data_IF_319757277759
#
_entry.id   IF_319757277759
#
_cell.length_a   1.000
_cell.length_b   1.000
_cell.length_c   1.000
_cell.angle_alpha   90.00
_cell.angle_beta   90.00
_cell.angle_gamma   90.00
#
_symmetry.space_group_name_H-M   'P 1'
#
loop_
_entity.id
_entity.type
_entity.pdbx_description
1 polymer ?
#
# COMPACT_ATOMS: atom_id res chain seq x y z
N UNK A 1 -19.56 19.48 7.14
CA UNK A 1 -19.61 18.04 7.32
C UNK A 1 -20.24 17.42 8.37
N UNK A 2 -21.16 16.68 8.66
CA UNK A 2 -21.28 15.94 9.56
C UNK A 2 -20.35 14.94 10.43
N UNK A 3 -19.06 15.64 10.75
CA UNK A 3 -18.41 14.61 11.04
C UNK A 3 -17.26 13.93 10.50
N UNK A 4 -17.31 14.16 9.05
CA UNK A 4 -16.28 13.84 8.56
C UNK A 4 -14.86 14.78 8.42
N UNK A 5 -14.28 14.44 8.80
CA UNK A 5 -12.64 14.92 8.87
C UNK A 5 -11.74 14.85 7.57
N UNK A 6 -11.36 15.62 7.33
CA UNK A 6 -10.11 15.21 6.03
C UNK A 6 -9.14 14.87 6.32
N UNK A 7 -8.53 13.90 6.20
CA UNK A 7 -7.55 13.02 6.63
C UNK A 7 -6.05 13.33 6.81
N UNK A 8 -6.17 14.66 6.45
CA UNK A 8 -4.97 15.67 7.61
C UNK A 8 -4.85 15.61 8.56
N UNK A 9 -6.74 16.57 9.24
CA UNK A 9 -6.72 16.22 10.60
C UNK A 9 -6.98 15.03 11.21
N UNK A 10 -7.04 14.27 10.51
CA UNK A 10 -7.49 12.55 11.66
C UNK A 10 -6.53 12.12 11.90
N UNK A 11 -5.47 12.07 10.93
CA UNK A 11 -4.03 11.95 11.12
C UNK A 11 -2.73 12.40 12.22
N UNK A 12 -3.28 14.15 12.18
CA UNK A 12 -2.87 15.11 12.72
C UNK A 12 -3.20 14.66 14.50
N UNK A 13 -4.12 14.70 14.50
CA UNK A 13 -5.01 14.30 16.05
C UNK A 13 -4.52 12.84 16.66
N UNK A 14 -4.71 12.04 15.81
CA UNK A 14 -4.50 10.59 15.81
C UNK A 14 -2.79 10.91 16.81
N UNK A 15 -2.04 11.05 15.96
CA UNK A 15 -0.45 11.56 16.27
C UNK A 15 -0.38 12.66 17.37
N UNK A 16 -1.39 13.42 17.63
CA UNK A 16 -0.91 14.57 18.85
C UNK A 16 -1.36 13.50 20.58
N UNK A 17 -2.65 13.01 20.14
CA UNK A 17 -3.41 12.17 21.14
C UNK A 17 -2.35 10.85 21.71
N UNK A 18 -1.49 10.27 20.54
CA UNK A 18 -1.19 9.10 20.88
C UNK A 18 0.41 9.31 19.69
N UNK A 19 1.76 9.99 20.13
CA UNK A 19 2.78 10.30 20.12
C UNK A 19 3.59 9.01 19.36
N UNK A 20 3.47 8.17 20.25
CA UNK A 20 4.38 7.04 19.87
C UNK A 20 3.99 5.52 18.89
N UNK A 21 2.37 5.97 18.41
CA UNK A 21 2.07 4.89 17.70
C UNK A 21 2.14 5.20 15.96
N UNK A 22 3.19 4.83 15.77
CA UNK A 22 2.64 4.42 14.09
C UNK A 22 1.60 4.74 13.46
N UNK A 23 1.39 5.52 12.11
CA UNK A 23 0.08 5.29 11.25
C UNK A 23 0.27 5.41 9.84
N UNK A 24 -0.40 4.13 9.61
CA UNK A 24 -0.69 3.95 8.16
C UNK A 24 -1.82 4.45 7.20
N UNK A 25 -1.69 5.49 6.45
CA UNK A 25 -2.52 6.19 5.82
C UNK A 25 -2.95 5.52 4.33
N UNK A 26 -4.19 5.19 4.21
CA UNK A 26 -5.15 4.87 2.97
C UNK A 26 -5.67 5.90 2.30
N UNK A 27 -5.13 7.10 1.63
CA UNK A 27 -5.65 7.70 0.81
C UNK A 27 -5.79 7.20 -0.77
N UNK A 28 -7.45 6.39 -0.29
CA UNK A 28 -7.65 5.56 -1.82
C UNK A 28 -7.91 6.22 -2.82
N UNK A 29 -7.48 6.12 -4.00
CA UNK A 29 -7.25 6.36 -5.42
C UNK A 29 -6.73 8.38 -5.78
N UNK A 30 -5.95 8.14 -4.50
CA UNK A 30 -5.40 9.61 -4.60
C UNK A 30 -4.47 10.03 -5.76
N UNK A 31 -3.97 9.24 -6.68
CA UNK A 31 -3.52 9.40 -7.95
C UNK A 31 -2.39 10.41 -8.06
N UNK A 32 -2.22 11.25 -8.06
CA UNK A 32 -0.80 12.36 -7.87
C UNK A 32 -0.94 13.24 -6.34
N UNK A 33 -1.71 12.83 -5.54
CA UNK A 33 -2.38 13.61 -4.12
C UNK A 33 -1.25 12.33 -3.50
N UNK A 34 -1.03 11.23 -3.85
CA UNK A 34 -0.09 10.61 -3.09
C UNK A 34 1.35 11.48 -2.62
N UNK A 35 2.03 12.33 -3.94
CA UNK A 35 2.81 12.99 -3.69
C UNK A 35 2.85 13.94 -2.51
N UNK A 36 4.06 13.71 -1.96
CA UNK A 36 3.79 14.73 -0.28
C UNK A 36 2.51 14.49 0.62
N UNK A 37 2.45 13.21 0.47
CA UNK A 37 1.26 12.80 1.05
C UNK A 37 1.77 12.50 2.72
N UNK A 38 3.02 12.09 2.67
CA UNK A 38 3.70 11.55 4.05
C UNK A 38 3.73 12.78 5.05
N UNK A 39 4.73 13.67 4.24
CA UNK A 39 4.82 15.15 4.70
C UNK A 39 4.26 16.02 5.48
N UNK A 40 2.41 15.64 4.37
CA UNK A 40 1.80 16.81 5.09
C UNK A 40 0.68 16.33 5.72
N UNK A 41 0.63 15.20 6.10
CA UNK A 41 -0.33 13.97 7.17
C UNK A 41 1.03 14.11 8.22
N UNK A 42 1.78 13.70 8.03
CA UNK A 42 2.73 12.96 9.29
C UNK A 42 2.77 11.36 9.56
N UNK A 43 2.14 10.77 8.21
CA UNK A 43 1.79 9.57 8.68
C UNK A 43 3.15 8.78 8.21
N UNK A 44 3.50 7.60 8.49
CA UNK A 44 4.60 7.23 9.30
C UNK A 44 4.75 6.02 7.90
N UNK A 45 3.87 5.87 7.64
CA UNK A 45 3.17 4.45 6.07
C UNK A 45 2.47 5.06 5.05
N UNK A 46 2.11 4.99 3.81
CA UNK A 46 1.06 4.94 2.74
C UNK A 46 0.69 4.05 2.35
N UNK A 47 -0.28 3.69 2.51
CA UNK A 47 -0.89 2.24 1.65
C UNK A 47 -1.63 2.39 0.06
N UNK A 48 -1.00 2.19 -0.83
CA UNK A 48 -1.08 2.55 -2.24
C UNK A 48 -2.49 1.74 -2.75
N UNK A 49 -3.52 1.54 -3.22
CA UNK A 49 -4.04 1.01 -4.08
C UNK A 49 -3.81 0.85 -5.33
N UNK A 50 -4.12 -0.56 -6.10
CA UNK A 50 -3.76 -1.17 -7.06
C UNK A 50 -3.46 -0.26 -8.55
N UNK A 51 -4.55 1.12 -8.41
CA UNK A 51 -4.67 1.98 -9.68
C UNK A 51 -3.04 2.28 -9.91
N UNK A 52 -2.14 2.41 -8.88
CA UNK A 52 -0.95 3.16 -8.96
C UNK A 52 0.34 2.13 -9.33
N UNK A 53 0.71 2.79 -10.30
CA UNK A 53 2.02 2.47 -10.89
C UNK A 53 3.30 1.90 -9.74
N UNK A 54 3.36 0.64 -9.74
CA UNK A 54 4.58 0.70 -8.56
C UNK A 54 6.01 1.42 -9.01
N UNK A 55 6.46 1.50 -9.76
CA UNK A 55 7.67 1.95 -10.51
C UNK A 55 7.18 3.66 -10.42
N UNK A 56 6.40 4.09 -10.54
CA UNK A 56 6.00 5.46 -9.96
C UNK A 56 5.99 5.76 -8.62
N UNK A 57 5.44 5.21 -8.23
CA UNK A 57 5.06 5.34 -6.47
C UNK A 57 6.92 5.18 -6.43
N UNK A 58 7.22 4.05 -6.10
CA UNK A 58 8.71 4.37 -6.06
C UNK A 58 9.66 5.22 -6.18
N UNK A 59 9.55 5.95 -7.05
CA UNK A 59 10.12 7.53 -7.62
C UNK A 59 9.62 8.55 -7.00
N UNK A 60 7.99 8.32 -6.83
CA UNK A 60 7.48 9.96 -6.45
C UNK A 60 7.09 9.98 -4.86
N UNK A 61 6.63 8.42 -4.04
CA UNK A 61 6.22 8.24 -3.15
C UNK A 61 6.90 7.80 -2.01
N UNK A 62 7.73 6.92 -2.48
CA UNK A 62 8.27 5.96 -1.30
C UNK A 62 9.57 6.84 -0.68
N UNK A 63 10.12 8.30 -1.82
CA UNK A 63 11.29 8.70 -1.90
C UNK A 63 10.60 9.74 -0.14
N UNK A 64 9.67 9.51 0.12
CA UNK A 64 8.94 10.41 1.29
C UNK A 64 8.86 9.51 2.36
N UNK A 65 9.01 8.14 2.20
CA UNK A 65 8.77 7.68 3.65
C UNK A 65 8.26 6.06 2.92
N UNK A 66 7.98 4.93 4.11
CA UNK A 66 7.11 3.79 3.57
C UNK A 66 6.32 3.63 2.75
N UNK A 67 5.84 2.83 2.33
CA UNK A 67 5.01 2.90 1.24
C UNK A 67 4.27 1.27 1.64
N UNK A 68 3.00 0.72 1.47
CA UNK A 68 2.17 -0.46 1.91
C UNK A 68 1.42 -0.96 0.24
N UNK A 69 1.75 -1.81 -0.30
CA UNK A 69 0.43 -2.41 -1.25
C UNK A 69 1.28 -2.80 -2.17
N UNK A 70 1.12 -3.18 -4.22
CA UNK A 70 -0.18 -2.76 -3.70
C UNK A 70 -0.85 -3.97 -5.09
N UNK A 71 -0.46 -5.14 -4.92
CA UNK A 71 -0.92 -6.11 -5.52
C UNK A 71 -2.53 -5.79 -5.69
N UNK A 72 -3.21 -5.93 -7.20
CA UNK A 72 -4.24 -6.23 -7.45
C UNK A 72 -5.10 -7.15 -6.65
N UNK A 73 -6.28 -7.20 -6.06
CA UNK A 73 -7.03 -8.71 -5.21
C UNK A 73 -7.35 -9.38 -6.16
N UNK A 74 -7.75 -8.97 -7.57
CA UNK A 74 -8.26 -9.79 -8.51
C UNK A 74 -7.18 -11.01 -8.57
N UNK A 75 -5.76 -10.89 -8.26
CA UNK A 75 -5.05 -12.06 -8.27
C UNK A 75 -5.10 -12.58 -7.56
N UNK A 76 -5.84 -12.85 -6.05
CA UNK A 76 -6.49 -14.09 -5.40
C UNK A 76 -7.22 -14.85 -6.01
N UNK A 77 -8.08 -14.17 -6.90
CA UNK A 77 -8.58 -15.22 -7.76
C UNK A 77 -8.28 -16.24 -8.69
N UNK A 78 -8.25 -15.40 -9.88
CA UNK A 78 -7.00 -15.77 -11.16
C UNK A 78 -6.14 -16.66 -10.78
N UNK A 79 -4.73 -16.15 -9.31
CA UNK A 79 -3.59 -16.88 -9.58
C UNK A 79 -2.50 -16.53 -10.45
N UNK A 80 -2.09 -17.97 -10.55
CA UNK A 80 -1.18 -18.50 -11.95
C UNK A 80 -0.01 -17.85 -11.83
N UNK A 81 0.62 -17.56 -13.06
CA UNK A 81 1.97 -16.73 -13.45
C UNK A 81 1.85 -15.70 -13.57
N UNK A 82 0.54 -14.63 -13.45
CA UNK A 82 0.87 -12.99 -13.38
C UNK A 82 0.28 -13.09 -12.17
N UNK A 83 0.04 -13.77 -10.95
CA UNK A 83 0.32 -12.94 -9.72
C UNK A 83 1.62 -13.69 -9.38
N UNK A 84 2.50 -14.74 -9.37
CA UNK A 84 3.37 -14.72 -9.52
C UNK A 84 4.69 -13.04 -10.31
N UNK A 85 4.05 -13.02 -11.39
CA UNK A 85 4.89 -11.86 -11.84
C UNK A 85 4.53 -10.32 -11.57
N UNK A 86 3.66 -10.20 -11.07
CA UNK A 86 3.40 -9.23 -10.71
C UNK A 86 3.48 -9.15 -9.12
N UNK A 87 3.26 -9.88 -8.47
CA UNK A 87 4.34 -9.88 -7.14
C UNK A 87 5.72 -9.46 -6.81
N UNK A 88 6.51 -10.42 -7.75
CA UNK A 88 7.80 -9.73 -8.22
C UNK A 88 7.84 -8.36 -8.53
N UNK A 89 7.08 -7.98 -9.86
CA UNK A 89 7.38 -6.68 -10.25
C UNK A 89 7.51 -5.78 -8.93
N UNK A 90 6.05 -6.07 -8.63
CA UNK A 90 6.23 -4.93 -7.07
C UNK A 90 7.21 -4.74 -5.97
N UNK A 91 7.64 -6.23 -5.82
CA UNK A 91 8.89 -6.17 -4.62
C UNK A 91 10.23 -5.67 -5.01
N UNK A 92 10.35 -5.96 -6.01
CA UNK A 92 11.03 -5.10 -7.00
C UNK A 92 11.10 -3.55 -6.93
N UNK A 93 10.31 -2.90 -7.27
CA UNK A 93 9.88 -2.12 -7.59
C UNK A 93 10.41 -0.99 -6.22
N UNK A 94 9.92 -1.61 -5.21
CA UNK A 94 10.16 -1.13 -3.85
C UNK A 94 11.45 -1.29 -3.35
N UNK A 95 12.27 -2.26 -3.97
CA UNK A 95 13.27 -3.00 -3.14
C UNK A 95 14.66 -1.70 -2.65
N UNK A 96 15.20 -2.10 -1.84
CA UNK A 96 16.29 -0.87 -1.05
C UNK A 96 15.19 0.46 -0.17
N UNK A 97 14.23 0.67 -0.50
CA UNK A 97 13.81 1.58 0.20
C UNK A 97 12.32 1.11 1.42
N UNK A 98 11.91 1.48 2.63
CA UNK A 98 10.83 0.65 3.33
C UNK A 98 9.08 0.60 2.55
N UNK A 99 9.20 -0.80 2.84
CA UNK A 99 7.74 -0.91 1.89
C UNK A 99 7.65 -1.96 2.70
N UNK A 100 5.95 -2.62 2.69
CA UNK A 100 5.26 -2.89 3.53
C UNK A 100 4.63 -4.02 2.49
N UNK A 101 4.50 -5.47 1.68
CA UNK A 101 3.91 -5.86 0.56
C UNK A 101 2.43 -6.01 1.13
N UNK A 102 1.23 -5.93 0.48
CA UNK A 102 -0.11 -5.94 1.07
C UNK A 102 -0.88 -6.04 -0.78
N UNK A 103 -1.98 -6.10 -0.72
CA UNK A 103 -3.24 -5.80 -1.53
C UNK A 103 -3.03 -4.57 -1.84
N UNK A 104 -3.53 -4.23 -3.17
CA UNK A 104 -4.32 -2.88 -3.02
C UNK A 104 -5.72 -2.18 -2.74
N UNK A 105 -6.12 -3.47 -2.26
CA UNK A 105 -7.49 -3.26 -1.88
C UNK A 105 -7.43 -4.40 -0.96
N UNK A 106 -8.89 -4.85 -0.20
CA UNK A 106 -9.28 -5.76 0.59
C UNK A 106 -9.54 -7.04 -0.56
N UNK A 107 -9.61 -8.27 0.24
CA UNK A 107 -9.49 -9.12 -0.66
C UNK A 107 -11.16 -9.39 -0.95
N UNK A 108 -11.32 -10.39 -1.72
CA UNK A 108 -13.10 -10.59 -1.73
C UNK A 108 -13.11 -11.68 -1.55
N UNK A 109 -14.56 -12.19 -1.55
CA UNK A 109 -15.13 -13.62 -1.10
C UNK A 109 -14.52 -15.17 -2.14
N UNK A 110 -14.62 -14.53 -3.37
CA UNK A 110 -14.11 -16.08 -4.02
C UNK A 110 -12.38 -15.56 -4.17
N UNK A 111 -12.10 -14.92 -3.17
CA UNK A 111 -10.22 -15.25 -3.13
C UNK A 111 -9.76 -17.26 -3.28
N UNK A 112 -8.94 -17.45 -3.48
CA UNK A 112 -8.34 -18.56 -3.69
C UNK A 112 -7.30 -18.47 -2.56
N UNK A 113 -7.65 -19.28 -0.96
CA UNK A 113 -6.47 -19.50 -0.44
C UNK A 113 -5.15 -19.82 -0.63
N UNK A 114 -5.18 -20.70 -1.49
CA UNK A 114 -4.14 -21.08 -2.37
C UNK A 114 -3.57 -20.08 -2.93
N UNK A 115 -3.31 -19.27 -3.64
CA UNK A 115 -3.18 -17.77 -4.44
C UNK A 115 -2.48 -17.26 -3.41
N UNK A 116 -3.19 -17.32 -2.11
CA UNK A 116 -2.65 -16.17 -0.70
C UNK A 116 -1.54 -16.64 -0.43
N UNK A 117 -1.51 -18.06 -0.49
CA UNK A 117 -0.27 -18.81 -0.14
C UNK A 117 0.77 -18.63 -1.31
N UNK A 118 0.85 -18.84 -2.74
CA UNK A 118 1.51 -18.41 -3.21
C UNK A 118 2.06 -17.68 -3.90
N UNK A 119 1.34 -16.65 -3.12
CA UNK A 119 1.73 -14.57 -3.15
C UNK A 119 3.04 -14.53 -2.02
N UNK A 120 2.61 -15.26 -0.85
CA UNK A 120 3.04 -15.29 0.42
C UNK A 120 4.77 -15.76 0.25
N UNK A 121 4.47 -16.97 -0.63
CA UNK A 121 5.85 -17.89 -0.67
C UNK A 121 6.96 -16.83 -2.11
N UNK A 122 5.95 -16.47 -2.98
CA UNK A 122 6.55 -15.64 -4.07
C UNK A 122 7.66 -14.17 -3.28
N UNK A 123 6.93 -13.81 -2.46
CA UNK A 123 7.31 -12.98 -1.51
C UNK A 123 8.58 -12.72 -0.66
N UNK A 124 8.81 -13.92 0.15
CA UNK A 124 9.60 -15.01 0.80
C UNK A 124 10.49 -15.34 0.42
N UNK A 125 10.71 -15.85 -1.20
CA UNK A 125 11.67 -16.78 -2.02
C UNK A 125 13.03 -15.03 -2.73
N UNK A 126 12.16 -14.50 -2.44
CA UNK A 126 12.84 -12.97 -2.79
C UNK A 126 14.00 -12.34 -2.38
#
# INVERSE_FOLDING_TARGET
STGVMSPLADIAALKQKHPGIPVIAFPREAGEKYVGFHQATGADCVALDNSVDAAWAAAHVQVDGCVQGNLASSHMVTGGQALVAETRAIVEAFRGEPHIFNLGHGITPDADPENVALMIETVRGM
#
